data_IF_403663253616
#
_entry.id   IF_403663253616
#
_cell.length_a   1.000
_cell.length_b   1.000
_cell.length_c   1.000
_cell.angle_alpha   90.00
_cell.angle_beta   90.00
_cell.angle_gamma   90.00
#
_symmetry.space_group_name_H-M   'P 1'
#
loop_
_entity.id
_entity.type
_entity.pdbx_description
1 polymer ?
#
# COMPACT_ATOMS: atom_id res chain seq x y z
N UNK A 1 -18.83 -14.52 -3.94
CA UNK A 1 -19.02 -14.77 -2.70
C UNK A 1 -17.78 -15.42 -2.01
N UNK A 2 -16.73 -14.61 -1.38
CA UNK A 2 -15.54 -15.18 -0.68
C UNK A 2 -15.33 -16.44 0.00
N UNK A 3 -14.67 -17.59 -0.21
CA UNK A 3 -14.67 -18.63 0.64
C UNK A 3 -14.36 -18.37 2.17
N UNK A 4 -13.03 -17.38 2.17
CA UNK A 4 -11.91 -16.91 3.37
C UNK A 4 -12.21 -15.80 3.92
N UNK A 5 -11.83 -15.43 5.19
CA UNK A 5 -11.96 -14.26 6.02
C UNK A 5 -11.09 -14.16 6.66
N UNK A 6 -10.32 -12.87 6.61
CA UNK A 6 -9.77 -12.15 7.69
C UNK A 6 -10.08 -11.54 8.67
N UNK A 7 -9.57 -10.88 10.15
CA UNK A 7 -10.52 -9.94 10.63
C UNK A 7 -9.33 -8.71 9.99
N UNK A 8 -10.44 -7.58 9.81
CA UNK A 8 -10.07 -6.32 8.88
C UNK A 8 -8.61 -5.68 9.67
N UNK A 9 -7.44 -5.56 8.93
CA UNK A 9 -6.25 -4.74 9.48
C UNK A 9 -7.06 -3.22 10.00
N UNK A 10 -6.81 -3.21 11.12
CA UNK A 10 -6.58 -1.42 11.77
C UNK A 10 -6.35 -0.45 10.86
N UNK A 11 -6.12 0.58 10.52
CA UNK A 11 -4.95 1.70 9.70
C UNK A 11 -4.51 2.30 10.34
N UNK A 12 -3.43 1.50 11.26
CA UNK A 12 -2.17 1.83 11.90
C UNK A 12 -0.82 1.69 11.43
N UNK A 13 0.35 2.44 11.31
CA UNK A 13 1.74 2.57 11.39
C UNK A 13 1.92 1.02 12.03
N UNK A 14 1.68 1.39 13.08
CA UNK A 14 2.31 0.61 14.03
C UNK A 14 2.19 -1.15 13.23
N UNK A 15 1.06 -1.15 13.14
CA UNK A 15 0.34 -2.41 12.58
C UNK A 15 0.89 -3.04 11.27
N UNK A 16 1.15 -1.89 10.65
CA UNK A 16 1.47 -2.38 9.52
C UNK A 16 3.05 -2.24 8.97
N UNK A 17 4.05 -1.52 9.96
CA UNK A 17 5.16 -1.85 10.18
C UNK A 17 5.65 -3.41 10.56
N UNK A 18 4.66 -3.03 11.73
CA UNK A 18 5.02 -4.93 12.55
C UNK A 18 4.65 -6.31 11.32
N UNK A 19 3.67 -5.82 10.59
CA UNK A 19 3.19 -7.07 9.45
C UNK A 19 4.28 -7.27 8.61
N UNK A 20 5.02 -5.43 8.23
CA UNK A 20 5.92 -5.25 7.06
C UNK A 20 6.88 -5.83 7.23
N UNK A 21 7.75 -6.24 8.24
CA UNK A 21 8.81 -6.80 8.88
C UNK A 21 8.94 -7.97 8.89
N UNK A 22 7.40 -8.94 9.11
CA UNK A 22 7.16 -9.95 9.93
C UNK A 22 7.05 -10.88 8.41
N UNK A 23 6.68 -10.00 7.18
CA UNK A 23 7.35 -10.39 5.95
C UNK A 23 8.43 -10.44 5.47
N UNK A 24 9.39 -10.00 6.28
CA UNK A 24 10.93 -10.31 5.61
C UNK A 24 11.44 -9.00 5.36
N UNK A 25 10.80 -7.48 5.14
CA UNK A 25 11.33 -6.48 5.09
C UNK A 25 12.34 -6.09 6.23
N UNK A 26 13.50 -5.34 6.32
CA UNK A 26 14.27 -5.03 6.58
C UNK A 26 13.50 -3.51 7.68
N UNK A 27 14.22 -3.61 9.02
CA UNK A 27 13.39 -2.82 10.19
C UNK A 27 13.84 -1.08 9.50
N UNK A 28 14.45 -0.84 8.03
CA UNK A 28 14.98 0.22 7.40
C UNK A 28 13.83 1.24 7.07
N UNK A 29 12.93 -0.12 7.06
CA UNK A 29 11.49 0.93 6.44
C UNK A 29 10.60 0.72 7.31
N UNK A 30 9.57 1.66 7.37
CA UNK A 30 8.53 1.31 8.48
C UNK A 30 7.29 2.30 7.71
N UNK A 31 6.08 2.22 8.11
CA UNK A 31 4.95 3.41 7.52
C UNK A 31 4.75 4.37 8.66
N UNK A 32 4.14 5.08 8.46
CA UNK A 32 4.19 6.43 9.23
C UNK A 32 2.75 6.84 8.85
N UNK A 33 2.04 8.19 9.51
CA UNK A 33 0.53 8.59 9.36
C UNK A 33 1.60 9.23 8.25
N UNK A 34 0.35 10.03 7.47
CA UNK A 34 0.33 11.32 6.87
C UNK A 34 -0.93 12.00 7.31
N UNK A 35 -0.92 12.89 7.77
CA UNK A 35 -1.86 13.91 8.45
C UNK A 35 -2.39 14.82 7.71
N UNK A 36 -1.86 15.34 6.37
CA UNK A 36 -2.36 16.17 5.47
C UNK A 36 -1.37 16.22 4.26
N UNK A 37 -2.52 16.53 2.96
CA UNK A 37 -1.41 16.20 2.05
C UNK A 37 -1.46 18.20 1.59
N UNK A 38 -1.06 18.82 2.51
CA UNK A 38 -0.68 20.36 2.61
C UNK A 38 0.71 20.08 3.02
N UNK A 39 1.55 21.12 1.89
CA UNK A 39 2.84 21.27 1.78
C UNK A 39 4.11 21.34 2.66
N UNK A 40 3.23 21.93 3.60
CA UNK A 40 4.07 22.78 4.84
C UNK A 40 4.18 20.31 6.31
N UNK A 41 3.05 19.97 6.03
CA UNK A 41 2.84 18.87 7.08
C UNK A 41 3.82 17.54 6.05
N UNK A 42 3.89 17.56 5.01
CA UNK A 42 5.02 16.63 3.56
C UNK A 42 6.25 17.04 3.93
N UNK A 43 6.79 18.09 4.44
CA UNK A 43 8.17 17.69 5.09
C UNK A 43 8.52 17.49 6.18
N UNK A 44 7.71 17.03 7.12
CA UNK A 44 8.12 16.22 8.15
C UNK A 44 7.92 14.36 8.17
N UNK A 45 7.46 14.21 6.67
CA UNK A 45 7.88 12.79 6.36
C UNK A 45 9.00 12.08 5.57
N UNK A 46 9.11 11.10 6.57
CA UNK A 46 10.35 10.36 6.09
C UNK A 46 11.21 10.67 4.68
N UNK A 47 11.73 10.82 3.84
CA UNK A 47 12.64 10.93 3.05
C UNK A 47 13.37 9.82 2.99
N UNK A 48 13.11 8.83 1.73
CA UNK A 48 12.76 8.55 0.56
C UNK A 48 10.91 8.04 0.70
N UNK A 49 10.27 8.69 0.10
CA UNK A 49 8.81 7.70 0.11
C UNK A 49 8.73 6.56 -0.62
N UNK A 50 8.49 5.48 -0.49
CA UNK A 50 8.53 4.25 -1.30
C UNK A 50 7.06 3.80 -1.87
N UNK A 51 6.31 4.21 -1.06
CA UNK A 51 5.02 3.94 -0.95
C UNK A 51 3.73 4.55 -0.46
N UNK A 52 2.71 4.79 -1.02
CA UNK A 52 1.24 5.36 -0.14
C UNK A 52 0.20 4.39 -0.22
N UNK A 53 -0.27 3.96 1.32
CA UNK A 53 -1.52 3.20 0.96
C UNK A 53 -2.87 4.45 1.21
N UNK A 54 -3.56 3.88 0.91
CA UNK A 54 -4.74 4.92 1.07
C UNK A 54 -6.17 3.98 1.42
N UNK A 55 -6.84 4.28 2.74
CA UNK A 55 -8.33 4.06 2.54
C UNK A 55 -9.37 4.75 2.43
N UNK A 56 -10.24 4.26 1.92
CA UNK A 56 -11.79 5.20 1.83
C UNK A 56 -12.60 4.36 2.15
N UNK A 57 -13.56 4.61 2.44
CA UNK A 57 -15.07 4.18 2.75
C UNK A 57 -15.83 3.24 1.60
N UNK A 58 -16.08 1.98 1.54
CA UNK A 58 -16.40 1.51 0.08
C UNK A 58 -18.05 2.09 0.33
N UNK A 59 -18.45 2.97 -0.60
CA UNK A 59 -19.96 3.71 -0.53
C UNK A 59 -20.44 3.63 -1.53
N UNK A 60 -21.52 2.38 -1.26
CA UNK A 60 -22.13 2.12 -2.82
C UNK A 60 -21.77 1.31 -3.75
N UNK A 61 -20.47 0.60 -3.50
CA UNK A 61 -19.89 0.04 -5.08
C UNK A 61 -19.48 1.30 -5.96
N UNK A 62 -19.53 2.44 -5.23
CA UNK A 62 -18.83 3.52 -6.32
C UNK A 62 -17.25 3.43 -6.12
N UNK A 63 -16.71 2.66 -7.29
CA UNK A 63 -15.27 3.02 -6.99
C UNK A 63 -14.97 4.33 -7.04
N UNK A 64 -13.73 4.51 -5.78
CA UNK A 64 -13.57 5.99 -6.03
C UNK A 64 -13.06 6.74 -7.26
N UNK A 65 -13.58 7.58 -7.83
CA UNK A 65 -13.61 8.30 -8.88
C UNK A 65 -11.99 8.41 -9.21
N UNK A 66 -11.12 7.37 -9.80
CA UNK A 66 -9.74 7.85 -9.57
C UNK A 66 -9.27 8.28 -11.11
N UNK A 67 -10.29 9.02 -10.91
CA UNK A 67 -10.14 10.37 -12.18
C UNK A 67 -9.44 11.44 -11.65
N UNK A 68 -8.31 11.33 -11.99
CA UNK A 68 -7.15 12.64 -11.11
C UNK A 68 -5.79 12.16 -10.97
N UNK A 69 -5.86 10.58 -10.65
CA UNK A 69 -4.44 10.27 -10.84
C UNK A 69 -4.15 9.90 -12.35
N UNK A 70 -3.40 11.10 -12.68
CA UNK A 70 -3.06 11.26 -14.30
C UNK A 70 -2.83 9.79 -14.81
N UNK A 71 -3.41 9.39 -16.26
CA UNK A 71 -3.07 8.42 -16.80
C UNK A 71 -1.34 8.19 -17.02
N UNK A 72 -1.06 8.17 -16.39
CA UNK A 72 0.45 6.99 -16.66
C UNK A 72 0.31 6.04 -16.77
N UNK A 73 0.51 5.49 -18.51
CA UNK A 73 0.39 4.78 -19.03
C UNK A 73 1.84 4.07 -18.97
N UNK A 74 2.02 3.48 -18.09
CA UNK A 74 3.49 2.66 -18.12
C UNK A 74 3.58 1.82 -19.31
N UNK A 75 4.72 1.74 -19.92
CA UNK A 75 5.10 0.97 -20.75
C UNK A 75 5.06 -0.70 -20.36
N UNK A 76 4.94 -1.48 -21.70
CA UNK A 76 5.16 -2.64 -21.30
C UNK A 76 6.27 -3.59 -21.08
N UNK A 77 7.38 -3.04 -20.79
CA UNK A 77 8.39 -2.96 -19.80
C UNK A 77 8.25 -2.81 -18.32
N UNK A 78 7.96 -1.78 -18.22
CA UNK A 78 7.34 -1.19 -17.07
C UNK A 78 6.42 -2.03 -16.14
N UNK A 79 5.24 -2.44 -16.54
CA UNK A 79 4.54 -3.31 -16.44
C UNK A 79 4.55 -5.02 -15.92
N UNK A 80 5.72 -5.07 -16.84
CA UNK A 80 6.60 -6.50 -16.84
C UNK A 80 7.02 -6.42 -15.54
N UNK A 81 7.59 -5.31 -14.84
CA UNK A 81 8.30 -5.25 -13.28
C UNK A 81 6.62 -5.48 -12.12
N UNK A 82 6.30 -4.57 -12.47
CA UNK A 82 4.71 -4.75 -11.32
C UNK A 82 4.71 -5.86 -10.75
N UNK A 83 4.72 -6.26 -9.59
CA UNK A 83 3.64 -7.14 -8.88
C UNK A 83 2.19 -7.03 -8.48
N UNK A 84 1.76 -7.64 -9.31
CA UNK A 84 0.29 -7.21 -9.04
C UNK A 84 -0.51 -8.75 -8.19
N UNK A 85 -0.76 -8.68 -7.14
CA UNK A 85 -2.00 -9.92 -6.69
C UNK A 85 -3.40 -9.40 -6.24
N UNK A 86 -4.51 -10.44 -7.06
CA UNK A 86 -5.93 -10.14 -6.73
C UNK A 86 -6.40 -10.24 -5.65
N UNK A 87 -6.55 -9.83 -4.61
CA UNK A 87 -7.96 -9.96 -4.02
C UNK A 87 -8.68 -11.38 -3.65
N UNK A 88 -8.64 -12.40 -2.73
CA UNK A 88 -8.93 -13.71 -2.72
C UNK A 88 -9.45 -13.78 -1.65
N UNK A 89 -9.75 -12.86 -0.64
CA UNK A 89 -9.74 -13.10 0.71
C UNK A 89 -10.59 -12.08 1.29
N UNK A 90 -11.81 -12.32 1.93
CA UNK A 90 -12.35 -11.19 2.00
C UNK A 90 -11.78 -10.35 3.39
N UNK A 91 -11.81 -9.01 3.65
CA UNK A 91 -11.30 -8.22 4.59
C UNK A 91 -9.73 -8.55 4.63
N UNK A 92 -8.97 -8.41 3.25
CA UNK A 92 -7.54 -8.48 3.33
C UNK A 92 -7.01 -7.71 3.09
N UNK A 93 -8.01 -6.45 2.28
CA UNK A 93 -7.48 -5.36 1.52
C UNK A 93 -5.97 -4.73 2.54
N UNK A 94 -6.08 -4.60 3.57
CA UNK A 94 -4.54 -3.94 4.06
C UNK A 94 -3.12 -4.85 4.16
N UNK A 95 -3.39 -6.25 4.01
CA UNK A 95 -2.61 -7.58 3.76
C UNK A 95 -2.07 -7.25 2.32
N UNK A 96 -3.37 -7.02 1.56
CA UNK A 96 -3.16 -7.01 -0.40
C UNK A 96 -2.08 -5.82 -0.30
N UNK A 97 -2.49 -4.48 0.39
CA UNK A 97 -1.58 -3.23 -0.01
C UNK A 97 -0.36 -3.16 0.29
N UNK A 98 -0.09 -3.41 1.84
CA UNK A 98 1.17 -4.21 1.99
C UNK A 98 2.15 -4.67 1.42
N UNK A 99 1.35 -6.01 0.88
CA UNK A 99 2.03 -6.51 -0.01
C UNK A 99 2.72 -6.34 -1.25
N UNK A 100 1.75 -5.36 -1.56
CA UNK A 100 2.20 -4.41 -2.71
C UNK A 100 2.75 -3.26 -2.97
N UNK A 101 3.14 -2.93 -1.16
CA UNK A 101 3.62 -1.88 -1.10
C UNK A 101 5.45 -1.98 -1.28
N UNK A 102 6.03 -3.52 -0.67
CA UNK A 102 6.86 -4.34 -0.39
C UNK A 102 7.13 -4.81 -1.65
N UNK A 103 6.21 -5.23 -2.18
CA UNK A 103 6.98 -6.63 -3.37
C UNK A 103 7.31 -5.17 -4.90
N UNK A 104 6.83 -3.99 -5.20
CA UNK A 104 6.98 -2.73 -5.83
C UNK A 104 8.48 -1.94 -5.61
N UNK A 105 8.46 -1.71 -6.74
CA UNK A 105 9.57 -0.32 -6.56
C UNK A 105 10.84 -0.47 -5.89
N UNK A 106 11.41 0.33 -5.25
CA UNK A 106 12.65 0.36 -4.67
C UNK A 106 12.36 -0.65 -3.13
N UNK A 107 11.57 -0.72 -2.75
CA UNK A 107 11.32 -1.06 -1.69
C UNK A 107 11.39 -3.21 -1.64
N UNK A 108 11.75 -3.61 -2.69
CA UNK A 108 12.12 -4.91 -3.05
C UNK A 108 12.81 -4.93 -2.58
N UNK A 109 14.12 -4.00 -2.68
CA UNK A 109 15.62 -4.50 -2.63
C UNK A 109 15.90 -4.24 -1.17
N UNK A 110 14.78 -4.29 -0.08
CA UNK A 110 14.84 -3.95 1.41
C UNK A 110 13.75 -6.02 1.85
N UNK A 111 13.71 -6.75 1.00
CA UNK A 111 13.22 -7.75 1.43
C UNK A 111 14.41 -9.02 1.38
N UNK A 112 14.63 -9.61 2.81
CA UNK A 112 15.89 -10.50 3.35
C UNK A 112 15.72 -11.96 2.73
#
# INVERSE_FOLDING_TARGET
MFTKHFTPLESDPVIFSELLHRLGIEEKLEFVDVYSFEDETLLFLPRPILALIVIFPDIDGAKPDIVGFGETRLTSEELSKVVWAKQTINNACGFYAILHAACNGSARNFIS
#
